data_IF_987686794979
#
_entry.id   IF_987686794979
#
_cell.length_a   1.000
_cell.length_b   1.000
_cell.length_c   1.000
_cell.angle_alpha   90.00
_cell.angle_beta   90.00
_cell.angle_gamma   90.00
#
_symmetry.space_group_name_H-M   'P 1'
#
loop_
_entity.id
_entity.type
_entity.pdbx_description
1 polymer ?
#
# COMPACT_ATOMS: atom_id res chain seq x y z
N UNK A 1 11.93 9.09 -2.74
CA UNK A 1 11.14 8.00 -2.29
C UNK A 1 9.83 8.18 -2.19
N UNK A 2 9.30 9.12 -1.45
CA UNK A 2 7.97 9.44 -1.53
C UNK A 2 7.59 10.15 -2.91
N UNK A 3 7.91 10.75 -3.86
CA UNK A 3 7.68 11.72 -4.70
C UNK A 3 7.26 10.12 -6.27
N UNK A 4 8.21 9.61 -5.56
CA UNK A 4 8.03 8.57 -6.86
C UNK A 4 6.43 7.72 -7.18
N UNK A 5 5.90 7.37 -6.21
CA UNK A 5 4.31 7.23 -6.31
C UNK A 5 3.25 7.81 -6.67
N UNK A 6 2.52 7.76 -7.77
CA UNK A 6 1.55 8.96 -8.05
C UNK A 6 1.92 10.36 -8.29
N UNK A 7 3.33 10.28 -9.11
CA UNK A 7 3.91 11.30 -9.26
C UNK A 7 4.46 12.41 -8.11
N UNK A 8 4.07 11.96 -6.49
CA UNK A 8 4.06 12.94 -5.60
C UNK A 8 2.60 13.51 -4.67
N UNK A 9 1.43 13.25 -6.35
CA UNK A 9 0.64 13.70 -5.79
C UNK A 9 -0.21 13.59 -4.10
N UNK A 10 0.40 12.30 -4.09
CA UNK A 10 -0.63 11.61 -2.72
C UNK A 10 0.11 12.72 -1.68
N UNK A 11 1.48 13.53 -1.58
CA UNK A 11 1.94 14.36 -0.69
C UNK A 11 0.72 15.47 -0.56
N UNK A 12 0.51 15.98 -1.61
CA UNK A 12 -0.31 17.25 -2.09
C UNK A 12 -1.58 16.86 -0.91
N UNK A 13 -2.58 15.90 -1.19
CA UNK A 13 -3.52 15.16 -0.70
C UNK A 13 -3.60 15.20 1.18
N UNK A 14 -2.02 15.62 1.46
CA UNK A 14 -1.70 15.76 3.00
C UNK A 14 -1.82 17.47 3.00
N UNK A 15 -2.39 17.55 3.99
CA UNK A 15 -2.49 19.20 4.17
C UNK A 15 -1.20 19.81 4.76
N UNK A 16 -0.07 19.49 4.89
CA UNK A 16 1.63 19.84 5.91
C UNK A 16 2.26 18.94 5.04
N UNK A 17 1.95 17.99 3.71
CA UNK A 17 2.77 17.21 3.51
C UNK A 17 3.68 16.01 4.06
N UNK A 18 4.66 15.91 4.07
CA UNK A 18 4.72 14.91 5.05
C UNK A 18 5.35 15.80 6.42
N UNK A 19 5.17 16.83 6.84
CA UNK A 19 4.95 17.11 8.10
C UNK A 19 3.46 17.21 8.65
N UNK A 20 2.32 16.55 8.08
CA UNK A 20 1.38 16.24 8.25
C UNK A 20 1.14 15.57 10.23
N UNK A 21 0.72 16.06 10.92
CA UNK A 21 0.40 15.58 12.51
C UNK A 21 -0.81 14.46 11.72
N UNK A 22 -0.78 12.76 11.92
CA UNK A 22 -1.67 12.27 11.61
C UNK A 22 -2.32 11.96 12.85
N UNK A 23 -2.25 12.63 14.20
CA UNK A 23 -3.11 12.16 15.40
C UNK A 23 -2.94 10.98 15.81
N UNK A 24 -3.32 11.03 17.11
CA UNK A 24 -3.18 9.04 17.90
C UNK A 24 -3.52 8.04 16.81
N UNK A 25 -2.98 7.12 16.57
CA UNK A 25 -3.54 5.90 15.66
C UNK A 25 -4.00 6.49 14.48
N UNK A 26 -3.33 7.66 14.07
CA UNK A 26 -3.69 8.32 12.40
C UNK A 26 -5.08 8.55 12.30
N UNK A 27 -5.82 8.77 13.22
CA UNK A 27 -7.20 9.24 13.32
C UNK A 27 -7.23 10.47 12.38
N UNK A 28 -6.02 11.20 12.13
CA UNK A 28 -6.55 12.17 11.01
C UNK A 28 -6.30 11.79 9.75
N UNK A 29 -6.30 10.68 9.71
CA UNK A 29 -5.83 10.50 8.15
C UNK A 29 -6.86 9.77 7.63
N UNK A 30 -7.57 9.29 6.06
CA UNK A 30 -8.29 8.51 5.76
C UNK A 30 -7.71 7.02 5.64
N UNK A 31 -8.72 6.15 5.64
CA UNK A 31 -8.20 4.61 5.99
C UNK A 31 -7.47 4.52 4.60
N UNK A 32 -7.51 4.80 3.20
CA UNK A 32 -7.17 4.91 2.30
C UNK A 32 -5.30 5.59 2.01
N UNK A 33 -5.11 6.71 3.14
CA UNK A 33 -4.06 7.38 3.00
C UNK A 33 -3.34 6.56 4.04
N UNK A 34 -3.95 6.32 5.70
CA UNK A 34 -2.97 5.11 6.33
C UNK A 34 -2.27 3.96 5.58
N UNK A 35 -3.17 3.56 4.86
CA UNK A 35 -2.63 2.35 4.00
C UNK A 35 -1.27 2.86 2.90
N UNK A 36 -1.34 3.94 2.64
CA UNK A 36 -0.48 4.56 1.94
C UNK A 36 1.02 4.59 2.21
N UNK A 37 0.84 5.56 3.68
CA UNK A 37 1.31 6.07 5.05
C UNK A 37 2.40 4.15 5.21
N UNK A 38 1.72 3.47 5.11
CA UNK A 38 2.05 2.32 5.84
C UNK A 38 2.72 1.32 4.51
N UNK A 39 2.52 1.00 3.78
CA UNK A 39 3.34 0.57 2.19
C UNK A 39 4.31 2.27 1.46
N UNK A 40 4.48 3.19 1.82
CA UNK A 40 5.68 3.79 2.15
C UNK A 40 6.82 3.76 3.21
N UNK A 41 6.11 3.31 4.11
CA UNK A 41 7.21 3.05 5.46
C UNK A 41 7.73 1.47 5.07
N UNK A 42 7.04 0.89 3.66
CA UNK A 42 7.93 -0.80 3.84
C UNK A 42 8.28 -0.32 2.77
N UNK A 43 8.40 0.22 2.01
CA UNK A 43 8.65 0.76 1.04
C UNK A 43 10.40 1.28 1.79
N UNK A 44 10.81 2.11 1.86
CA UNK A 44 12.25 2.56 3.19
C UNK A 44 12.38 1.86 3.92
N UNK A 45 11.80 0.39 4.24
CA UNK A 45 12.56 -0.13 5.26
C UNK A 45 12.96 -1.39 4.04
N UNK A 46 12.74 -0.98 3.03
CA UNK A 46 12.94 -1.99 2.23
C UNK A 46 13.38 -3.91 2.40
N UNK A 47 12.00 -4.35 3.01
CA UNK A 47 12.25 -5.64 3.77
C UNK A 47 12.60 -6.96 2.76
N UNK A 48 13.14 -7.79 3.12
CA UNK A 48 13.76 -9.18 2.31
C UNK A 48 12.03 -9.79 2.34
N UNK A 49 11.44 -9.63 3.40
CA UNK A 49 9.88 -10.51 3.54
C UNK A 49 8.89 -9.29 3.55
N UNK A 50 8.09 -9.61 2.45
CA UNK A 50 6.64 -8.68 2.57
C UNK A 50 5.71 -9.62 2.97
N UNK A 51 4.90 -9.10 3.95
CA UNK A 51 3.24 -9.88 4.02
C UNK A 51 2.32 -8.81 3.97
N UNK A 52 1.45 -8.73 3.24
CA UNK A 52 0.24 -7.96 3.19
C UNK A 52 -1.49 -9.20 3.06
N UNK A 53 -2.10 -8.52 4.04
CA UNK A 53 -3.36 -8.84 3.59
C UNK A 53 -4.39 -8.06 3.25
N UNK A 54 -4.66 -8.07 1.77
CA UNK A 54 -5.52 -7.46 0.98
C UNK A 54 -7.40 -7.40 1.56
N UNK A 55 -7.65 -6.83 2.52
CA UNK A 55 -8.59 -5.90 3.49
C UNK A 55 -9.03 -4.96 2.44
N UNK A 56 -9.70 -5.07 1.48
CA UNK A 56 -10.22 -3.62 0.89
C UNK A 56 -10.98 -2.88 2.11
N UNK A 57 -10.71 -1.96 2.17
CA UNK A 57 -11.32 -0.88 2.65
C UNK A 57 -12.15 0.26 1.25
N UNK A 58 -13.20 0.64 1.94
CA UNK A 58 -13.87 1.65 1.27
C UNK A 58 -12.77 2.94 0.61
N UNK A 59 -12.11 2.82 -0.33
CA UNK A 59 -11.10 3.75 -0.76
C UNK A 59 -11.44 4.73 -2.12
N UNK A 60 -11.49 5.74 -1.95
CA UNK A 60 -11.54 6.22 -3.25
C UNK A 60 -10.74 5.45 -4.92
N UNK A 61 -10.99 5.93 -5.95
CA UNK A 61 -10.09 5.36 -6.79
C UNK A 61 -8.62 5.76 -6.91
N UNK A 62 -8.86 7.49 -6.77
CA UNK A 62 -7.43 7.88 -6.93
C UNK A 62 -6.39 7.20 -6.00
N UNK A 63 -6.37 7.39 -4.63
CA UNK A 63 -6.18 6.32 -3.56
C UNK A 63 -6.08 5.24 -3.92
N UNK A 64 -6.94 4.50 -4.74
CA UNK A 64 -6.54 3.08 -4.66
C UNK A 64 -5.17 2.46 -5.88
N UNK A 65 -5.50 3.22 -6.87
CA UNK A 65 -4.36 3.92 -7.64
C UNK A 65 -2.87 3.71 -7.40
N UNK A 66 -2.71 4.66 -6.13
CA UNK A 66 -1.37 4.84 -5.50
C UNK A 66 -1.10 3.36 -4.16
N UNK A 67 -2.21 3.27 -4.17
CA UNK A 67 -1.98 1.94 -3.03
C UNK A 67 -1.47 0.75 -4.18
N UNK A 68 -2.13 0.76 -5.33
CA UNK A 68 -2.00 -0.12 -6.38
C UNK A 68 -0.29 -0.27 -6.54
N UNK A 69 -0.20 1.15 -6.97
CA UNK A 69 1.65 1.05 -7.52
C UNK A 69 2.49 0.75 -6.69
N UNK A 70 1.98 1.73 -5.27
CA UNK A 70 2.97 1.26 -3.85
C UNK A 70 3.29 -0.22 -3.53
N UNK A 71 2.42 -1.24 -3.94
CA UNK A 71 2.45 -2.40 -3.32
C UNK A 71 3.26 -3.06 -4.95
N UNK A 72 2.74 -2.80 -5.91
CA UNK A 72 3.74 -2.98 -6.96
C UNK A 72 5.05 -3.18 -6.87
N UNK A 73 5.55 -1.85 -6.46
CA UNK A 73 7.06 -1.44 -6.14
C UNK A 73 7.49 -2.38 -5.01
N UNK A 74 7.01 -2.31 -4.28
CA UNK A 74 7.54 -3.48 -3.02
C UNK A 74 7.32 -4.78 -3.46
N UNK A 75 6.51 -5.66 -4.29
CA UNK A 75 6.53 -6.62 -4.61
C UNK A 75 7.46 -7.06 -5.71
N UNK A 76 7.98 -6.22 -6.40
CA UNK A 76 8.97 -6.23 -7.39
C UNK A 76 10.84 -6.39 -7.00
N UNK A 77 10.57 -5.89 -5.58
CA UNK A 77 11.59 -5.78 -4.60
C UNK A 77 11.80 -6.97 -3.33
N UNK A 78 10.68 -7.31 -3.33
CA UNK A 78 11.01 -8.00 -2.09
C UNK A 78 10.13 -9.58 -2.37
N UNK A 79 10.27 -10.88 -1.56
CA UNK A 79 9.65 -11.72 -1.24
C UNK A 79 8.89 -11.61 -0.79
N UNK A 80 7.69 -11.50 -1.38
CA UNK A 80 5.93 -11.58 -0.70
C UNK A 80 4.82 -12.65 -0.90
N UNK A 81 4.19 -12.52 0.52
CA UNK A 81 3.15 -13.22 0.75
C UNK A 81 1.48 -12.48 0.66
N UNK A 82 0.89 -12.55 -0.21
CA UNK A 82 -0.45 -11.83 -0.10
C UNK A 82 -1.60 -12.81 0.51
N UNK A 83 -2.43 -12.10 0.74
CA UNK A 83 -3.70 -12.82 1.37
C UNK A 83 -4.81 -11.80 0.35
N UNK A 84 -4.90 -12.83 -0.75
CA UNK A 84 -5.75 -12.03 -1.83
C UNK A 84 -7.01 -11.75 -1.55
N UNK A 85 -8.14 -10.73 -1.69
CA UNK A 85 -9.50 -11.27 -1.76
C UNK A 85 -9.40 -10.76 -3.45
N UNK A 86 -8.81 -10.00 -4.43
CA UNK A 86 -9.39 -9.60 -5.27
C UNK A 86 -7.96 -10.21 -6.75
N UNK A 87 -9.13 -10.83 -7.89
CA UNK A 87 -8.57 -11.45 -9.22
C UNK A 87 -7.23 -10.52 -9.86
N UNK A 88 -7.53 -9.17 -9.55
CA UNK A 88 -6.55 -8.30 -10.18
C UNK A 88 -4.64 -8.59 -9.46
N UNK A 89 -5.34 -9.04 -8.36
CA UNK A 89 -3.82 -9.38 -7.36
C UNK A 89 -3.22 -10.61 -7.74
N UNK A 90 -4.14 -11.71 -7.68
CA UNK A 90 -3.88 -12.86 -7.82
C UNK A 90 -3.20 -13.20 -9.12
N UNK A 91 -3.76 -12.31 -10.26
CA UNK A 91 -2.83 -12.49 -11.55
C UNK A 91 -1.34 -12.18 -11.95
N UNK A 92 -0.89 -11.40 -10.80
CA UNK A 92 0.41 -10.90 -10.70
C UNK A 92 1.25 -11.83 -9.97
N UNK A 93 1.32 -12.71 -9.31
CA UNK A 93 1.64 -13.52 -8.43
C UNK A 93 2.50 -14.78 -8.74
N UNK A 94 3.37 -15.03 -8.70
CA UNK A 94 4.16 -16.23 -9.22
C UNK A 94 3.89 -17.68 -8.43
N UNK A 95 3.29 -17.29 -7.53
CA UNK A 95 2.46 -18.85 -7.52
C UNK A 95 1.40 -18.26 -6.38
N UNK A 96 0.54 -19.44 -6.82
CA UNK A 96 -1.26 -19.28 -5.89
C UNK A 96 -0.84 -20.93 -5.17
N UNK A 97 -1.51 -20.57 -3.40
CA UNK A 97 -1.62 -21.29 -2.90
C UNK A 97 -3.35 -21.15 -2.70
N UNK A 98 -3.95 -22.45 -2.92
CA UNK A 98 -5.57 -22.02 -1.97
C UNK A 98 -5.34 -23.17 -1.22
N UNK A 99 -6.13 -22.70 -0.37
CA UNK A 99 -5.90 -23.36 1.08
C UNK A 99 -7.59 -24.42 1.31
N UNK A 100 -7.15 -25.82 1.17
CA UNK A 100 -8.54 -26.31 1.76
C UNK A 100 -8.16 -27.19 3.10
N UNK A 101 -9.43 -27.90 3.19
CA UNK A 101 -9.53 -28.51 4.59
C UNK A 101 -9.07 -30.47 4.68
#
# INVERSE_FOLDING_TARGET
MARRIGGGEWLEALPNGLQTDVGERGAHLSMGQRQLVALMRVLVQSPAIFVLDEATASVDPFTEAQIQEATELILACSTSILIAHRLSTVRRVNRIIVLDE
#
